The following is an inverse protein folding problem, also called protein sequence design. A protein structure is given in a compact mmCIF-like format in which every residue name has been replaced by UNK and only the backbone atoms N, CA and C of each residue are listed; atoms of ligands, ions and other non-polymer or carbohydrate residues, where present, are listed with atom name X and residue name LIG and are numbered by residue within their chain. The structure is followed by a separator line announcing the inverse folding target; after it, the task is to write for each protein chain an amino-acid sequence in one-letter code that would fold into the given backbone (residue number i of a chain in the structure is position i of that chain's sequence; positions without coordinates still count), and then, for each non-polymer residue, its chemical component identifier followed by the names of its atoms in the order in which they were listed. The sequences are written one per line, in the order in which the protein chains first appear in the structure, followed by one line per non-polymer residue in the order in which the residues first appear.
data_IF_372365684321
#
_entry.id   IF_372365684321
#
_cell.length_a   1.000
_cell.length_b   1.000
_cell.length_c   1.000
_cell.angle_alpha   90.00
_cell.angle_beta   90.00
_cell.angle_gamma   90.00
#
_symmetry.space_group_name_H-M   'P 1'
#
loop_
_entity.id
_entity.type
_entity.pdbx_description
1 polymer ?
#
# COMPACT_ATOMS: atom_id res chain seq x y z
N UNK A 1 -13.86 -18.30 7.52
CA UNK A 1 -13.98 -17.00 8.49
C UNK A 1 -13.64 -15.62 7.68
N UNK A 2 -14.28 -14.63 7.46
CA UNK A 2 -13.99 -13.47 7.26
C UNK A 2 -13.39 -12.92 7.85
N UNK A 3 -11.84 -12.37 7.90
CA UNK A 3 -11.64 -11.52 9.17
C UNK A 3 -12.67 -9.91 9.07
N UNK A 4 -12.57 -9.27 10.10
CA UNK A 4 -13.18 -8.45 10.39
C UNK A 4 -12.55 -6.79 9.48
N UNK A 5 -13.22 -6.14 8.43
CA UNK A 5 -12.90 -4.95 7.84
C UNK A 5 -11.81 -4.45 8.99
N UNK A 6 -12.31 -3.65 9.83
CA UNK A 6 -11.29 -3.06 10.70
C UNK A 6 -10.23 -3.66 10.82
N UNK A 7 -10.40 -5.00 11.28
CA UNK A 7 -9.08 -6.07 11.60
C UNK A 7 -7.67 -5.75 10.70
N UNK A 8 -8.66 -5.97 9.41
CA UNK A 8 -7.71 -6.00 8.13
C UNK A 8 -7.07 -5.14 8.00
N UNK A 9 -7.57 -3.84 8.00
CA UNK A 9 -6.85 -2.47 7.63
C UNK A 9 -5.69 -1.67 9.40
N UNK A 10 -6.35 -2.78 10.11
CA UNK A 10 -4.90 -2.70 11.36
C UNK A 10 -4.11 -3.26 11.19
N UNK A 11 -3.92 -4.37 10.58
CA UNK A 11 -2.91 -5.66 10.01
C UNK A 11 -2.51 -5.03 9.05
N UNK A 12 -2.66 -4.75 8.08
CA UNK A 12 -2.63 -4.16 6.88
C UNK A 12 -1.62 -3.05 7.31
N UNK A 13 -1.98 -1.75 8.74
CA UNK A 13 -1.47 -0.71 8.71
C UNK A 13 -0.35 -1.29 9.68
N UNK A 14 -0.25 -2.07 10.47
CA UNK A 14 1.14 -2.80 11.25
C UNK A 14 2.20 -3.24 10.14
N UNK A 15 2.01 -3.99 9.50
CA UNK A 15 3.00 -5.02 8.25
C UNK A 15 3.20 -3.69 7.32
N UNK A 16 2.50 -2.40 6.83
CA UNK A 16 3.21 -1.61 6.43
C UNK A 16 4.20 -0.67 6.98
N UNK A 17 3.78 -0.68 8.71
CA UNK A 17 4.66 0.26 9.60
C UNK A 17 5.95 -0.90 10.05
N UNK A 18 6.00 -1.80 10.24
CA UNK A 18 7.33 -2.21 10.43
C UNK A 18 8.08 -2.68 8.81
N UNK A 19 7.77 -3.04 7.98
CA UNK A 19 8.54 -2.81 6.57
C UNK A 19 9.00 -1.64 6.18
N UNK A 20 8.37 -0.15 6.44
CA UNK A 20 8.75 1.34 6.41
C UNK A 20 10.02 1.14 7.28
N UNK A 21 9.63 0.58 9.07
CA UNK A 21 10.63 1.16 9.84
C UNK A 21 12.34 0.19 9.48
N UNK A 22 11.90 -1.05 9.09
CA UNK A 22 12.99 -1.87 8.57
C UNK A 22 13.97 -1.14 6.64
N UNK A 23 13.14 -0.88 6.32
CA UNK A 23 13.19 0.09 5.19
C UNK A 23 14.14 1.14 5.36
N UNK A 24 14.11 1.62 6.28
CA UNK A 24 14.09 3.30 6.79
C UNK A 24 15.44 2.82 7.62
N UNK A 25 15.35 1.96 8.54
CA UNK A 25 16.58 1.34 9.60
C UNK A 25 17.94 0.89 8.82
N UNK A 26 17.42 -0.09 7.80
CA UNK A 26 18.95 -0.80 7.27
C UNK A 26 18.55 -0.54 5.51
N UNK A 27 18.04 0.46 5.41
CA UNK A 27 18.47 1.09 4.23
C UNK A 27 19.73 1.50 3.94
N UNK A 28 19.79 2.44 2.38
CA UNK A 28 21.23 2.50 2.24
C UNK A 28 22.04 3.49 2.86
N UNK A 29 21.10 4.76 3.31
CA UNK A 29 20.93 6.05 4.62
C UNK A 29 20.86 5.43 5.87
N UNK A 30 20.81 4.72 5.93
CA UNK A 30 19.76 3.60 7.92
C UNK A 30 19.67 4.47 8.77
N UNK A 31 18.73 5.68 8.92
CA UNK A 31 18.43 6.12 9.96
C UNK A 31 18.68 5.30 11.52
N UNK A 32 18.72 6.29 12.50
CA UNK A 32 18.76 5.91 13.55
C UNK A 32 17.42 5.28 14.20
N UNK A 33 16.98 4.29 15.23
CA UNK A 33 15.83 4.56 15.66
C UNK A 33 14.80 4.74 15.88
N UNK A 34 14.87 6.12 16.20
CA UNK A 34 14.08 7.01 17.01
C UNK A 34 13.04 7.80 15.71
N UNK A 35 14.18 8.26 14.57
CA UNK A 35 13.76 8.49 13.59
C UNK A 35 12.93 7.94 12.85
N UNK A 36 13.03 6.27 12.18
CA UNK A 36 12.95 5.32 11.46
C UNK A 36 11.62 5.12 12.17
N UNK A 37 11.04 4.77 13.63
CA UNK A 37 10.05 4.58 14.12
C UNK A 37 8.84 5.54 13.90
N UNK A 38 9.34 7.08 13.90
CA UNK A 38 8.36 8.27 13.93
C UNK A 38 8.08 8.39 12.58
N UNK A 39 8.98 8.70 11.57
CA UNK A 39 8.43 8.60 9.97
C UNK A 39 7.90 7.42 9.61
N UNK A 40 8.19 6.06 9.96
CA UNK A 40 7.13 4.87 9.80
C UNK A 40 6.15 5.63 10.13
N UNK A 41 5.70 5.83 11.03
CA UNK A 41 4.47 6.15 11.70
C UNK A 41 3.65 7.25 11.01
N UNK A 42 3.96 8.39 10.30
CA UNK A 42 3.65 9.05 9.01
C UNK A 42 3.73 8.18 7.71
N UNK A 43 4.54 7.42 7.63
CA UNK A 43 4.44 6.71 6.17
C UNK A 43 3.48 5.73 6.19
N UNK A 44 3.01 5.15 7.05
CA UNK A 44 2.34 3.97 6.90
C UNK A 44 0.88 4.51 6.75
N UNK A 45 0.29 4.75 7.22
CA UNK A 45 -1.07 6.03 6.20
C UNK A 45 -1.18 6.32 5.07
N UNK A 46 0.29 7.48 4.91
CA UNK A 46 0.25 7.96 3.45
C UNK A 46 0.34 6.90 2.06
N UNK A 47 1.26 5.45 2.66
CA UNK A 47 1.67 3.98 1.87
C UNK A 47 -0.16 3.48 1.89
N UNK A 48 -0.87 3.52 2.90
CA UNK A 48 -1.91 2.90 2.33
C UNK A 48 -2.33 3.60 1.51
N UNK A 49 -3.11 4.92 1.55
CA UNK A 49 -3.96 5.43 1.26
C UNK A 49 -3.23 5.78 -0.70
N UNK A 50 -1.83 6.17 -0.97
CA UNK A 50 -1.39 5.82 -2.19
C UNK A 50 -1.51 4.30 -2.63
N UNK A 51 -1.85 2.88 -1.71
CA UNK A 51 -2.40 1.72 -2.31
C UNK A 51 -3.95 1.84 -2.50
N UNK A 52 -4.29 2.88 -1.97
CA UNK A 52 -6.08 3.05 -2.45
C UNK A 52 -6.33 3.28 -3.27
N UNK A 53 -5.03 4.75 -3.90
CA UNK A 53 -5.23 4.94 -5.20
C UNK A 53 -4.97 4.82 -6.16
N UNK A 54 -3.74 3.57 -6.12
CA UNK A 54 -3.16 3.11 -6.83
C UNK A 54 -4.06 1.81 -7.66
N UNK A 55 -5.16 0.93 -6.48
CA UNK A 55 -6.42 0.21 -6.95
C UNK A 55 -7.11 1.18 -7.56
N UNK A 56 -7.25 2.15 -7.67
CA UNK A 56 -8.44 2.82 -8.61
C UNK A 56 -7.70 3.33 -9.84
N UNK A 57 -6.50 3.68 -10.05
CA UNK A 57 -5.82 3.64 -11.38
C UNK A 57 -6.08 2.07 -12.09
N UNK A 58 -5.68 0.78 -11.16
CA UNK A 58 -5.36 -0.15 -11.85
C UNK A 58 -6.92 -0.54 -12.19
N UNK A 59 -7.84 -0.50 -11.71
CA UNK A 59 -9.67 -0.68 -12.02
C UNK A 59 -9.61 -0.05 -13.17
N UNK A 60 -9.47 1.36 -13.62
CA UNK A 60 -9.85 2.02 -14.38
C UNK A 60 -8.96 1.40 -16.13
N UNK A 61 -7.49 1.27 -15.57
CA UNK A 61 -6.70 0.45 -16.92
C UNK A 61 -7.14 -1.17 -17.39
N UNK A 62 -8.24 -1.77 -16.06
CA UNK A 62 -8.67 -2.66 -16.34
C UNK A 62 -9.92 -2.82 -17.21
N UNK A 63 -10.58 -1.85 -16.96
CA UNK A 63 -11.95 -1.68 -17.25
C UNK A 63 -11.48 -0.86 -18.87
N UNK A 64 -10.42 -0.68 -19.16
CA UNK A 64 -10.00 -0.09 -20.29
C UNK A 64 -9.22 -1.03 -21.03
N UNK A 65 -8.58 -1.93 -20.79
CA UNK A 65 -7.83 -3.17 -21.22
C UNK A 65 -9.75 -4.64 -21.57
N UNK A 66 -10.71 -4.37 -20.70
CA UNK A 66 -11.47 -5.09 -20.53
C UNK A 66 -12.80 -4.40 -21.78
N UNK A 67 -12.72 -3.12 -22.35
CA UNK A 67 -13.72 -2.88 -23.36
C UNK A 67 -12.90 -3.11 -24.31
N UNK A 68 -11.43 -2.83 -24.55
CA UNK A 68 -10.66 -2.84 -25.70
C UNK A 68 -10.67 -4.58 -26.28
N UNK A 69 -10.53 -5.42 -25.65
CA UNK A 69 -10.77 -7.03 -25.54
C UNK A 69 -12.28 -7.27 -26.55
N UNK A 70 -13.24 -6.34 -25.75
CA UNK A 70 -14.34 -6.82 -26.58
C UNK A 70 -15.39 -5.94 -27.62
N UNK A 71 -14.20 -4.99 -28.06
CA UNK A 71 -14.14 -4.14 -29.29
C UNK A 71 -13.52 -5.09 -30.45
N UNK A 72 -12.93 -6.11 -29.96
CA UNK A 72 -12.25 -7.24 -30.55
C UNK A 72 -12.79 -8.56 -30.80
N UNK A 73 -13.63 -8.78 -30.09
CA UNK A 73 -14.41 -9.85 -30.38
C UNK A 73 -15.71 -9.80 -30.85
N UNK A 74 -16.18 -8.93 -30.96
CA UNK A 74 -17.27 -7.93 -32.01
C UNK A 74 -16.87 -7.60 -33.33
#
# INVERSE_FOLDING_TARGET
MTLPKPLKVALLLLIVYVISVLLFRFGRNGMEWGPALLVSLVVAPVALLWGHVRDRINKGAEKAGRRWRAKRQA
#
